data_IF_402775159445
#
_entry.id   IF_402775159445
#
_cell.length_a   1.000
_cell.length_b   1.000
_cell.length_c   1.000
_cell.angle_alpha   90.00
_cell.angle_beta   90.00
_cell.angle_gamma   90.00
#
_symmetry.space_group_name_H-M   'P 1'
#
loop_
_entity.id
_entity.type
_entity.pdbx_description
1 polymer ?
#
# COMPACT_ATOMS: atom_id res chain seq x y z
N UNK A 1 -14.85 16.83 -17.30
CA UNK A 1 -14.11 17.91 -16.94
C UNK A 1 -13.45 18.16 -15.28
N UNK A 2 -12.27 18.13 -15.29
CA UNK A 2 -11.15 18.18 -14.31
C UNK A 2 -10.97 19.61 -14.36
N UNK A 3 -11.58 19.99 -13.07
CA UNK A 3 -10.62 21.29 -12.47
C UNK A 3 -9.58 21.29 -12.06
N UNK A 4 -8.24 21.78 -12.80
CA UNK A 4 -7.06 22.72 -12.48
C UNK A 4 -7.66 23.04 -10.60
N UNK A 5 -6.41 22.50 -9.81
CA UNK A 5 -7.02 22.69 -8.17
C UNK A 5 -5.94 24.19 -8.53
N UNK A 6 -6.28 24.94 -8.14
CA UNK A 6 -5.22 26.32 -8.49
C UNK A 6 -4.02 26.14 -7.41
N UNK A 7 -3.13 26.49 -7.68
CA UNK A 7 -1.75 26.18 -7.08
C UNK A 7 -1.91 26.99 -5.50
N UNK A 8 -1.54 26.28 -4.01
CA UNK A 8 -1.47 27.05 -3.00
C UNK A 8 -0.94 28.02 -3.03
N UNK A 9 -1.49 29.41 -1.59
CA UNK A 9 -1.06 30.44 -1.58
C UNK A 9 0.64 29.79 -1.10
N UNK A 10 1.75 30.76 -1.39
CA UNK A 10 3.13 30.98 -0.65
C UNK A 10 2.59 30.74 1.04
N UNK A 11 2.96 29.02 1.51
CA UNK A 11 2.94 29.11 3.16
C UNK A 11 1.31 27.85 3.55
N UNK A 12 1.12 28.09 2.43
CA UNK A 12 -0.21 26.48 3.28
C UNK A 12 0.44 25.42 2.53
N UNK A 13 -0.25 24.62 3.34
CA UNK A 13 0.41 22.67 2.69
C UNK A 13 -0.39 22.72 1.61
N UNK A 14 0.07 22.15 0.69
CA UNK A 14 -0.47 21.74 -0.41
C UNK A 14 -1.91 20.40 -0.16
N UNK A 15 -2.49 20.65 -0.46
CA UNK A 15 -3.63 19.33 -0.05
C UNK A 15 -3.49 18.12 -0.54
N UNK A 16 -3.46 17.18 0.46
CA UNK A 16 -3.06 15.47 0.25
C UNK A 16 -3.79 14.84 -1.07
N UNK A 17 -3.57 14.39 -1.69
CA UNK A 17 -4.22 14.03 -3.06
C UNK A 17 -4.10 12.63 -2.71
N UNK A 18 -5.46 12.25 -2.33
CA UNK A 18 -5.86 10.69 -2.11
C UNK A 18 -6.18 9.62 -3.15
N UNK A 19 -5.31 8.89 -3.62
CA UNK A 19 -5.92 7.77 -4.09
C UNK A 19 -5.68 6.26 -3.95
N UNK A 20 -6.91 5.40 -4.46
CA UNK A 20 -7.16 4.32 -3.58
C UNK A 20 -7.55 3.42 -4.98
N UNK A 21 -7.35 1.90 -4.99
CA UNK A 21 -7.86 0.95 -5.58
C UNK A 21 -8.66 1.15 -5.52
N UNK A 22 -9.48 0.80 -6.91
CA UNK A 22 -11.00 0.66 -6.91
C UNK A 22 -11.23 -0.54 -7.86
N UNK A 23 -12.74 -0.67 -7.60
CA UNK A 23 -13.61 -2.06 -8.71
C UNK A 23 -13.36 -3.60 -8.08
N UNK A 24 -12.30 -3.67 -8.33
CA UNK A 24 -12.16 -5.62 -7.39
C UNK A 24 -11.31 -5.05 -5.90
N UNK A 25 -12.34 -6.33 -5.17
CA UNK A 25 -11.69 -5.88 -4.00
C UNK A 25 -10.88 -7.06 -3.66
N UNK A 26 -9.87 -6.84 -4.23
CA UNK A 26 -8.31 -7.35 -3.99
C UNK A 26 -7.39 -6.24 -3.14
N UNK A 27 -6.43 -7.36 -2.60
CA UNK A 27 -5.85 -6.65 -2.05
C UNK A 27 -3.98 -6.89 -2.04
N UNK A 28 -3.92 -7.52 -3.71
CA UNK A 28 -3.35 -7.47 -4.54
C UNK A 28 -2.46 -6.01 -4.79
N UNK A 29 -1.00 -5.78 -5.30
CA UNK A 29 -0.14 -4.71 -5.97
C UNK A 29 -0.65 -3.72 -5.39
N UNK A 30 -1.14 -3.34 -3.74
CA UNK A 30 -1.37 -2.28 -3.40
C UNK A 30 0.04 -1.60 -3.56
N UNK A 31 0.63 -1.80 -2.83
CA UNK A 31 2.48 -1.50 -2.45
C UNK A 31 2.73 -1.19 -3.91
N UNK A 32 2.49 -1.90 -4.85
CA UNK A 32 3.48 -1.15 -6.10
C UNK A 32 2.37 -0.26 -7.04
N UNK A 33 1.12 -0.20 -6.37
CA UNK A 33 0.59 0.74 -7.34
C UNK A 33 1.30 2.04 -6.26
N UNK A 34 1.33 2.39 -4.99
CA UNK A 34 2.17 3.16 -4.32
C UNK A 34 3.52 3.55 -4.80
N UNK A 35 4.14 2.51 -5.07
CA UNK A 35 5.24 2.98 -5.88
C UNK A 35 5.11 3.61 -7.16
N UNK A 36 4.39 3.17 -7.80
CA UNK A 36 4.00 3.94 -9.56
C UNK A 36 3.81 5.31 -9.02
N UNK A 37 2.81 5.68 -8.02
CA UNK A 37 2.48 6.90 -7.95
C UNK A 37 4.15 7.61 -7.50
N UNK A 38 4.52 7.13 -6.43
CA UNK A 38 5.65 8.14 -5.83
C UNK A 38 6.75 8.20 -7.57
N UNK A 39 6.84 7.18 -8.47
CA UNK A 39 7.70 7.04 -9.21
C UNK A 39 7.23 8.01 -10.02
N UNK A 40 6.25 8.33 -10.67
CA UNK A 40 5.46 9.19 -11.32
C UNK A 40 5.91 10.75 -11.42
N UNK A 41 6.62 11.04 -10.41
CA UNK A 41 7.32 12.47 -9.92
C UNK A 41 8.47 12.62 -10.87
N UNK A 42 9.10 11.43 -11.57
CA UNK A 42 9.85 11.92 -12.26
C UNK A 42 9.81 12.09 -13.53
N UNK A 43 8.76 12.12 -13.85
CA UNK A 43 8.29 12.00 -15.41
C UNK A 43 7.35 13.44 -15.59
N UNK A 44 7.36 14.69 -14.83
CA UNK A 44 6.43 15.96 -15.20
C UNK A 44 6.21 16.07 -16.20
N UNK A 45 7.08 16.00 -17.48
CA UNK A 45 7.13 16.34 -18.61
C UNK A 45 6.39 15.48 -19.95
N UNK A 46 6.02 14.18 -19.43
CA UNK A 46 5.21 12.67 -20.35
C UNK A 46 6.31 12.58 -20.86
N UNK A 47 6.37 12.32 -22.18
CA UNK A 47 7.09 12.20 -23.63
C UNK A 47 7.94 12.74 -24.02
N UNK A 48 9.05 12.37 -24.54
CA UNK A 48 9.39 13.26 -25.68
C UNK A 48 9.27 13.20 -27.20
N UNK A 49 9.76 13.42 -28.65
CA UNK A 49 9.40 13.73 -29.39
C UNK A 49 9.40 12.07 -30.09
N UNK A 50 10.02 11.21 -29.39
CA UNK A 50 10.33 10.24 -29.66
C UNK A 50 9.48 8.98 -29.17
N UNK A 51 8.30 9.44 -28.04
CA UNK A 51 7.43 9.31 -27.08
C UNK A 51 8.06 8.35 -26.06
N UNK A 52 9.89 8.25 -25.94
CA UNK A 52 10.24 8.33 -24.62
C UNK A 52 10.00 8.99 -23.49
N UNK A 53 9.90 7.69 -22.20
CA UNK A 53 9.48 9.14 -21.07
C UNK A 53 10.69 9.87 -20.80
N UNK A 54 10.35 11.60 -20.58
CA UNK A 54 11.26 11.87 -20.29
C UNK A 54 11.88 11.92 -18.06
N UNK A 55 13.02 11.70 -18.06
CA UNK A 55 12.82 11.85 -16.70
C UNK A 55 13.36 13.33 -15.96
N UNK A 56 12.73 14.20 -15.60
CA UNK A 56 13.34 15.44 -15.28
C UNK A 56 12.62 15.81 -13.96
N UNK A 57 12.01 15.17 -13.07
CA UNK A 57 11.74 15.43 -11.49
C UNK A 57 12.51 14.31 -10.74
N UNK A 58 11.68 14.48 -9.57
CA UNK A 58 12.08 13.51 -8.38
C UNK A 58 10.97 12.48 -7.88
N UNK A 59 10.96 11.86 -7.03
CA UNK A 59 10.06 10.25 -6.47
C UNK A 59 9.06 11.66 -5.58
N UNK A 60 7.85 11.57 -6.07
CA UNK A 60 6.67 12.05 -5.14
C UNK A 60 6.56 11.82 -3.76
N UNK A 61 6.58 11.95 -2.46
CA UNK A 61 6.37 11.54 -1.32
C UNK A 61 5.18 10.97 -1.21
N UNK A 62 4.99 9.72 -0.54
CA UNK A 62 3.65 9.15 -0.52
C UNK A 62 3.66 8.20 0.64
N UNK A 63 2.15 8.46 1.15
CA UNK A 63 2.25 8.00 2.34
C UNK A 63 0.88 6.55 1.84
N UNK A 64 1.51 5.52 2.40
CA UNK A 64 0.54 3.98 1.92
C UNK A 64 -0.25 3.84 3.10
N UNK A 65 -1.57 3.48 3.30
CA UNK A 65 -2.36 3.25 4.71
C UNK A 65 -2.49 1.56 4.34
N UNK A 66 -2.12 0.51 5.17
CA UNK A 66 -2.56 -1.10 4.27
C UNK A 66 -2.85 -1.65 5.72
N UNK A 67 -3.71 -2.78 5.13
CA UNK A 67 -3.87 -3.61 6.68
C UNK A 67 -2.44 -4.84 6.34
N UNK A 68 -2.36 -5.78 7.50
CA UNK A 68 -1.46 -7.00 7.62
C UNK A 68 -1.41 -7.40 6.51
N UNK A 69 -2.96 -8.25 6.32
CA UNK A 69 -2.74 -8.77 5.02
C UNK A 69 -2.74 -8.07 3.84
N UNK A 70 -2.83 -7.23 3.35
CA UNK A 70 -2.93 -6.46 2.50
C UNK A 70 -1.24 -6.43 1.98
N UNK A 71 -0.37 -6.01 2.98
CA UNK A 71 1.41 -5.92 3.39
C UNK A 71 1.72 -6.82 2.97
N UNK A 72 1.10 -8.04 3.60
CA UNK A 72 2.27 -9.48 3.59
C UNK A 72 1.91 -10.14 2.03
N UNK A 73 0.78 -9.85 1.17
CA UNK A 73 0.15 -10.10 0.17
C UNK A 73 0.79 -9.29 -0.83
N UNK A 74 1.63 -8.24 -1.00
CA UNK A 74 2.47 -7.10 -1.76
C UNK A 74 3.91 -7.10 -1.64
N UNK A 75 4.24 -7.53 -0.59
CA UNK A 75 5.37 -7.47 0.50
C UNK A 75 6.59 -7.29 -1.37
N UNK A 76 6.54 -8.25 -1.69
CA UNK A 76 7.52 -8.86 -2.64
C UNK A 76 7.71 -7.07 -3.89
N UNK A 77 6.32 -6.66 -3.95
CA UNK A 77 6.87 -5.48 -4.81
C UNK A 77 7.77 -4.56 -4.14
N UNK A 78 8.43 -4.69 -2.43
CA UNK A 78 9.59 -4.23 -2.29
C UNK A 78 10.63 -4.51 -3.03
N UNK A 79 11.14 -5.52 -3.95
CA UNK A 79 12.33 -5.93 -4.14
C UNK A 79 12.75 -5.18 -5.52
N UNK A 80 12.79 -3.92 -5.25
CA UNK A 80 13.27 -2.73 -6.29
C UNK A 80 14.94 -3.40 -6.85
N UNK A 81 15.00 -3.08 -8.06
CA UNK A 81 16.61 -3.10 -8.32
C UNK A 81 17.51 -2.55 -8.41
N UNK A 82 18.62 -1.99 -7.92
CA UNK A 82 19.22 -1.49 -7.56
C UNK A 82 19.78 -0.24 -8.90
N UNK A 83 19.24 -1.20 -10.08
CA UNK A 83 19.46 0.27 -10.86
C UNK A 83 18.03 1.31 -11.77
N UNK A 84 16.96 0.81 -10.60
CA UNK A 84 15.93 1.54 -10.61
C UNK A 84 15.68 2.61 -10.14
N UNK A 85 14.97 3.47 -10.33
CA UNK A 85 14.28 4.96 -10.09
C UNK A 85 13.87 4.22 -8.69
N UNK A 86 14.56 5.27 -7.00
CA UNK A 86 13.40 4.61 -5.69
C UNK A 86 12.76 5.75 -5.91
N UNK A 87 11.89 5.23 -5.30
CA UNK A 87 10.36 5.59 -4.79
C UNK A 87 10.60 6.84 -3.32
N UNK A 88 9.43 8.04 -2.97
CA UNK A 88 9.85 8.15 -1.92
C UNK A 88 8.25 7.58 -1.05
N UNK A 89 8.79 6.35 -0.40
CA UNK A 89 7.62 5.95 0.23
C UNK A 89 7.60 5.54 1.42
N UNK A 90 6.11 6.17 2.45
CA UNK A 90 6.00 5.04 3.62
C UNK A 90 4.71 4.75 3.54
N UNK A 91 4.98 3.25 4.39
CA UNK A 91 4.31 2.18 4.35
C UNK A 91 3.52 2.24 5.93
N UNK A 92 2.63 2.87 6.27
CA UNK A 92 2.07 2.47 7.70
C UNK A 92 0.74 0.97 7.44
N UNK A 93 1.27 0.20 8.29
CA UNK A 93 0.73 -1.25 8.14
C UNK A 93 -0.20 -0.97 9.66
N UNK A 94 -1.12 -1.41 9.35
CA UNK A 94 -2.40 -1.73 10.75
C UNK A 94 -2.08 -3.03 10.38
N UNK A 95 -1.75 -3.42 11.85
CA UNK A 95 -2.17 -4.87 11.72
C UNK A 95 -3.08 -5.67 13.28
N UNK A 96 -4.04 -5.79 12.49
CA UNK A 96 -5.10 -6.48 13.41
C UNK A 96 -5.13 -7.62 13.63
N UNK A 97 -4.22 -8.53 13.30
CA UNK A 97 -3.82 -9.78 13.12
C UNK A 97 -4.41 -10.72 12.26
N UNK A 98 -5.15 -10.23 11.30
CA UNK A 98 -5.25 -11.25 9.65
C UNK A 98 -6.86 -10.34 9.18
N UNK A 99 -8.09 -11.31 8.85
CA UNK A 99 -9.05 -10.88 8.29
C UNK A 99 -10.26 -10.35 9.08
N UNK A 100 -9.57 -9.00 10.15
CA UNK A 100 -10.54 -8.50 11.09
C UNK A 100 -12.07 -8.09 10.57
N UNK A 101 -11.96 -7.43 9.37
CA UNK A 101 -12.96 -7.08 8.56
C UNK A 101 -14.26 -8.07 8.01
N UNK A 102 -13.78 -9.32 8.16
CA UNK A 102 -14.66 -10.34 8.08
C UNK A 102 -15.60 -10.26 9.20
N UNK A 103 -15.08 -10.46 10.32
CA UNK A 103 -16.21 -9.88 11.41
C UNK A 103 -17.38 -8.86 11.31
N UNK A 104 -16.99 -8.27 10.72
CA UNK A 104 -18.08 -7.15 10.67
C UNK A 104 -19.40 -7.43 8.91
N UNK A 105 -18.90 -8.27 8.82
CA UNK A 105 -19.57 -9.00 7.85
C UNK A 105 -20.99 -9.77 7.92
N UNK A 106 -21.39 -10.48 6.86
CA UNK A 106 -22.49 -11.43 7.49
C UNK A 106 -21.64 -12.70 7.54
N UNK A 107 -20.04 -12.85 7.83
CA UNK A 107 -19.95 -14.16 7.94
C UNK A 107 -19.10 -13.92 9.37
N UNK A 108 -19.00 -12.76 10.19
CA UNK A 108 -19.23 -12.64 11.50
C UNK A 108 -20.37 -13.26 12.53
N UNK A 109 -21.62 -12.90 11.62
CA UNK A 109 -22.52 -13.48 12.06
C UNK A 109 -22.72 -14.89 12.45
N UNK A 110 -22.28 -15.82 11.21
CA UNK A 110 -21.87 -17.08 11.19
C UNK A 110 -20.95 -17.74 12.16
N UNK A 111 -19.99 -16.82 12.11
CA UNK A 111 -19.03 -17.40 13.21
C UNK A 111 -19.50 -17.18 14.93
N UNK A 112 -20.71 -16.41 15.38
CA UNK A 112 -21.36 -16.29 16.70
C UNK A 112 -22.25 -17.63 16.53
N UNK A 113 -22.09 -18.57 15.37
CA UNK A 113 -22.97 -19.57 15.96
C UNK A 113 -22.10 -20.97 16.17
N UNK A 114 -21.98 -21.47 17.17
CA UNK A 114 -20.85 -22.45 17.42
C UNK A 114 -20.46 -23.29 16.39
N UNK A 115 -21.36 -23.57 15.91
CA UNK A 115 -21.19 -24.82 14.86
C UNK A 115 -20.23 -24.52 13.62
N UNK A 116 -20.38 -22.78 13.20
CA UNK A 116 -19.74 -22.58 12.36
C UNK A 116 -18.52 -22.00 12.63
N UNK A 117 -18.16 -21.61 13.89
CA UNK A 117 -17.21 -20.39 14.46
C UNK A 117 -15.28 -21.13 13.82
N UNK A 118 -15.45 -22.59 13.71
CA UNK A 118 -14.74 -23.03 13.29
C UNK A 118 -14.32 -23.00 12.10
N UNK A 119 -14.79 -22.93 11.21
CA UNK A 119 -15.25 -23.30 9.45
C UNK A 119 -14.58 -21.26 9.41
N UNK A 120 -15.61 -20.04 10.11
CA UNK A 120 -15.45 -19.09 9.43
C UNK A 120 -14.13 -18.98 10.07
N UNK A 121 -13.29 -19.04 11.22
CA UNK A 121 -11.99 -18.65 11.33
C UNK A 121 -11.03 -19.28 10.53
N UNK A 122 -11.00 -20.37 9.93
CA UNK A 122 -9.80 -21.15 8.67
C UNK A 122 -10.29 -20.21 7.80
N UNK A 123 -11.39 -20.06 6.65
CA UNK A 123 -11.84 -19.79 5.77
C UNK A 123 -11.63 -18.11 5.50
N UNK A 124 -12.21 -17.40 6.47
CA UNK A 124 -12.44 -16.11 6.37
C UNK A 124 -11.51 -15.09 7.22
N UNK A 125 -11.79 -15.27 8.38
CA UNK A 125 -10.97 -14.14 9.42
C UNK A 125 -9.34 -14.65 9.12
N UNK A 126 -8.87 -16.04 8.44
CA UNK A 126 -7.69 -16.19 7.99
C UNK A 126 -6.78 -14.96 9.14
N UNK A 127 -6.14 -15.90 10.51
CA UNK A 127 -5.55 -15.52 11.27
C UNK A 127 -4.46 -14.95 10.69
N UNK A 128 -3.79 -14.04 10.73
CA UNK A 128 -1.97 -13.92 10.05
C UNK A 128 -1.72 -15.03 10.88
N UNK A 129 -0.65 -15.60 10.18
CA UNK A 129 -0.32 -16.61 10.80
C UNK A 129 0.41 -16.25 12.06
N UNK A 130 0.31 -16.73 13.69
CA UNK A 130 0.83 -16.15 14.67
C UNK A 130 2.38 -16.00 15.08
N UNK A 131 2.97 -16.09 14.07
CA UNK A 131 4.46 -15.98 13.93
C UNK A 131 5.33 -15.11 12.79
N UNK A 132 4.07 -14.81 12.17
CA UNK A 132 4.44 -13.61 11.18
C UNK A 132 4.96 -12.45 11.25
N UNK A 133 6.25 -12.29 11.41
CA UNK A 133 7.42 -10.78 11.78
C UNK A 133 7.47 -9.87 10.40
N UNK A 134 6.10 -8.92 10.53
CA UNK A 134 5.94 -7.73 9.62
C UNK A 134 7.25 -7.09 9.34
N UNK A 135 7.80 -6.80 10.29
CA UNK A 135 8.80 -5.90 10.22
C UNK A 135 10.32 -6.67 9.45
N UNK A 136 10.72 -7.55 9.77
CA UNK A 136 11.56 -8.61 9.00
C UNK A 136 10.94 -9.06 7.92
N UNK A 137 10.00 -9.26 7.36
CA UNK A 137 9.56 -8.90 6.01
C UNK A 137 9.57 -8.14 5.40
N UNK A 138 9.74 -6.86 6.06
CA UNK A 138 10.02 -5.27 5.35
C UNK A 138 11.32 -5.13 5.21
N UNK A 139 12.07 -5.59 6.31
CA UNK A 139 13.74 -5.83 6.58
C UNK A 139 14.17 -6.47 5.44
N UNK A 140 13.98 -7.78 5.12
CA UNK A 140 14.11 -8.87 3.80
C UNK A 140 14.44 -8.06 2.45
N UNK A 141 13.72 -6.63 2.22
CA UNK A 141 13.75 -6.55 1.62
C UNK A 141 14.69 -5.04 0.71
N UNK A 142 15.72 -5.41 2.34
CA UNK A 142 16.31 -3.84 2.43
C UNK A 142 16.07 -2.57 2.41
N UNK A 143 16.71 -1.48 2.97
CA UNK A 143 16.86 -0.32 3.74
C UNK A 143 16.74 0.97 2.45
N UNK A 144 17.77 -0.12 1.93
CA UNK A 144 18.15 1.70 1.08
C UNK A 144 17.36 1.44 -0.36
N UNK A 145 16.13 1.24 -0.13
CA UNK A 145 15.13 1.19 -1.19
C UNK A 145 14.04 2.61 -1.27
N UNK A 146 14.51 3.44 -0.77
CA UNK A 146 13.67 4.57 -0.68
C UNK A 146 12.14 4.22 0.27
N UNK A 147 12.19 3.14 0.73
CA UNK A 147 11.10 2.79 1.77
C UNK A 147 11.23 2.97 3.18
N UNK A 148 10.11 3.71 3.84
CA UNK A 148 9.93 3.22 5.21
C UNK A 148 9.00 2.60 5.31
N UNK A 149 8.83 1.66 6.48
CA UNK A 149 7.71 0.88 6.94
C UNK A 149 7.87 0.87 8.56
N UNK A 150 6.11 1.41 8.47
CA UNK A 150 5.87 0.99 9.60
C UNK A 150 4.50 0.26 10.35
N UNK A 151 4.57 -0.50 11.66
CA UNK A 151 3.93 -1.52 11.56
C UNK A 151 3.20 -1.18 13.01
N UNK A 152 1.64 -0.89 13.26
CA UNK A 152 0.84 -0.45 14.27
C UNK A 152 0.15 -1.81 14.48
N UNK A 153 0.13 -2.05 15.58
CA UNK A 153 -0.22 -3.20 16.66
C UNK A 153 -1.45 -2.21 17.54
N UNK A 154 -2.61 -2.98 18.08
CA UNK A 154 -3.37 -2.56 19.32
C UNK A 154 -3.02 -2.32 20.14
#
# INVERSE_FOLDING_TARGET
GGGAAAAPALGEPAPARVFANRGLAGIDGTIATAIGVSLSGYYPAGVDENSLPVIGGTALPVTLLCGDLTFQHDVSSLNLPNTELLPELRIEVFDDAGGGIFTTLEHGDMARQEQFTAAVDRFFTVAAAPNTDLARMAAGFGTESGVEVRIHTP
#
